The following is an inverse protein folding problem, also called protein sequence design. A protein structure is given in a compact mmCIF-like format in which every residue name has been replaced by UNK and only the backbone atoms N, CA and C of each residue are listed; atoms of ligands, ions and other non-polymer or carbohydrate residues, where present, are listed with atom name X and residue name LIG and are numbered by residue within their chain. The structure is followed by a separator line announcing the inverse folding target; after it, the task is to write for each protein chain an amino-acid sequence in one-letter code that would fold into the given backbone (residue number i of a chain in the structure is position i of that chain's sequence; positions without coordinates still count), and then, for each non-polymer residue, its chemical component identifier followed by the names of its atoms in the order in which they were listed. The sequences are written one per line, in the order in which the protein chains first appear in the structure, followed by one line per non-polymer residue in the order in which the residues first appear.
data_IF_395453136034
#
_entry.id   IF_395453136034
#
_cell.length_a   1.000
_cell.length_b   1.000
_cell.length_c   1.000
_cell.angle_alpha   90.00
_cell.angle_beta   90.00
_cell.angle_gamma   90.00
#
_symmetry.space_group_name_H-M   'P 1'
#
loop_
_entity.id
_entity.type
_entity.pdbx_description
1 polymer ?
#
# COMPACT_ATOMS: atom_id res chain seq x y z
N UNK A 1 4.69 -7.26 13.45
CA UNK A 1 5.32 -7.32 11.36
C UNK A 1 3.76 -7.47 10.95
N UNK A 2 3.21 -6.80 10.05
CA UNK A 2 1.76 -7.51 9.51
C UNK A 2 2.24 -7.47 7.80
N UNK A 3 1.66 -8.49 7.19
CA UNK A 3 1.75 -8.47 5.37
C UNK A 3 0.09 -8.99 5.47
N UNK A 4 0.11 -7.97 4.33
CA UNK A 4 -0.67 -7.41 3.08
C UNK A 4 -0.26 -8.38 2.00
N UNK A 5 -0.73 -9.71 2.06
CA UNK A 5 -0.68 -10.40 0.54
C UNK A 5 -2.41 -10.50 -0.55
N UNK A 6 -2.26 -11.28 -1.09
CA UNK A 6 -3.08 -11.14 -2.23
C UNK A 6 -4.38 -11.72 -1.94
N UNK A 7 -4.09 -12.61 -0.43
CA UNK A 7 -5.47 -13.97 -0.44
C UNK A 7 -5.27 -13.51 1.24
N UNK A 8 -4.76 -12.59 1.77
CA UNK A 8 -5.25 -11.95 3.36
C UNK A 8 -3.93 -10.84 4.07
N UNK A 9 -4.88 -10.57 4.98
CA UNK A 9 -3.61 -9.76 5.70
C UNK A 9 -3.42 -10.73 6.78
N UNK A 10 -2.15 -10.67 7.61
CA UNK A 10 -1.20 -11.60 8.74
C UNK A 10 -0.97 -10.44 9.35
N UNK A 11 -1.08 -10.25 11.12
CA UNK A 11 0.14 -10.17 12.15
C UNK A 11 0.67 -11.27 12.13
N UNK A 12 2.16 -10.85 13.01
CA UNK A 12 3.31 -12.11 13.85
C UNK A 12 3.68 -10.59 14.75
N UNK A 13 3.77 -11.12 16.08
CA UNK A 13 4.03 -10.71 17.31
C UNK A 13 5.29 -11.81 17.66
N UNK A 14 6.36 -10.45 17.16
CA UNK A 14 7.85 -11.15 17.74
C UNK A 14 8.39 -10.93 19.30
N UNK A 15 8.72 -11.68 19.66
CA UNK A 15 10.14 -11.03 21.00
C UNK A 15 10.79 -10.66 20.34
N UNK A 16 12.17 -10.25 21.45
CA UNK A 16 13.05 -9.78 21.13
C UNK A 16 14.09 -10.40 20.92
N UNK A 17 13.95 -12.07 21.06
CA UNK A 17 14.70 -12.91 20.64
C UNK A 17 14.03 -13.89 19.55
N UNK A 18 13.28 -13.40 18.76
CA UNK A 18 12.76 -13.47 17.12
C UNK A 18 11.39 -14.53 17.41
N UNK A 19 11.45 -14.88 18.57
CA UNK A 19 10.39 -16.14 19.00
C UNK A 19 9.07 -15.36 18.57
N UNK A 20 7.84 -15.90 17.42
CA UNK A 20 6.74 -15.45 17.37
C UNK A 20 6.24 -16.00 18.70
N UNK A 21 5.07 -14.84 19.01
CA UNK A 21 4.28 -15.56 20.45
C UNK A 21 2.79 -15.37 19.69
N UNK A 22 2.70 -14.43 18.96
CA UNK A 22 1.22 -14.73 18.42
C UNK A 22 1.46 -14.12 16.56
N UNK A 23 0.38 -15.22 16.43
CA UNK A 23 -0.02 -14.68 14.95
C UNK A 23 -1.52 -15.16 14.67
N UNK A 24 -2.13 -14.32 13.34
CA UNK A 24 -3.68 -14.29 13.01
C UNK A 24 -3.37 -13.35 11.79
N UNK A 25 -4.67 -14.09 11.01
CA UNK A 25 -4.80 -14.19 9.54
C UNK A 25 -6.47 -13.62 9.66
N UNK A 26 -6.82 -12.61 8.81
CA UNK A 26 -8.14 -12.17 8.24
C UNK A 26 -7.95 -12.52 6.50
N UNK A 27 -8.77 -13.05 5.96
CA UNK A 27 -8.64 -13.33 4.66
C UNK A 27 -9.85 -12.59 4.04
N UNK A 28 -9.39 -12.08 2.63
CA UNK A 28 -10.32 -11.16 2.13
C UNK A 28 -11.55 -11.44 1.68
N UNK A 29 -11.70 -12.65 1.16
CA UNK A 29 -13.09 -13.49 1.01
C UNK A 29 -14.09 -13.55 2.19
N UNK A 30 -13.51 -12.96 3.72
CA UNK A 30 -14.69 -13.29 4.59
C UNK A 30 -15.10 -11.98 4.98
N UNK A 31 -14.83 -11.23 4.59
CA UNK A 31 -15.09 -9.57 4.71
C UNK A 31 -15.00 -8.44 4.03
N UNK A 32 -13.73 -8.74 3.36
CA UNK A 32 -13.45 -7.21 2.49
C UNK A 32 -12.20 -7.89 0.49
N UNK A 33 -12.71 -6.73 0.11
CA UNK A 33 -12.03 -7.76 -1.46
C UNK A 33 -10.52 -7.11 -1.23
N UNK A 34 -9.60 -8.10 -1.62
CA UNK A 34 -8.53 -7.81 -1.89
C UNK A 34 -8.03 -6.65 -2.24
N UNK A 35 -8.70 -5.97 -2.73
CA UNK A 35 -8.76 -4.22 -3.53
C UNK A 35 -9.04 -3.03 -2.56
N UNK A 36 -10.03 -3.28 -1.88
CA UNK A 36 -10.53 -2.80 -0.98
C UNK A 36 -9.63 -1.83 -0.43
N UNK A 37 -9.20 -0.68 0.02
CA UNK A 37 -8.41 0.22 0.53
C UNK A 37 -8.84 0.28 2.40
N UNK A 38 -10.34 0.45 2.37
CA UNK A 38 -10.82 0.44 3.46
C UNK A 38 -10.61 -0.93 4.32
N UNK A 39 -11.30 -1.79 3.54
CA UNK A 39 -10.53 -3.16 3.88
C UNK A 39 -9.39 -3.69 4.26
N UNK A 40 -8.17 -3.28 3.65
CA UNK A 40 -6.79 -3.34 4.62
C UNK A 40 -6.63 -2.66 5.75
N UNK A 41 -6.66 -1.42 5.55
CA UNK A 41 -6.62 -0.74 7.39
C UNK A 41 -7.83 -1.12 7.98
N UNK A 42 -8.99 -1.38 7.61
CA UNK A 42 -9.61 -1.80 9.26
C UNK A 42 -9.05 -3.68 9.18
N UNK A 43 -8.40 -4.47 8.17
CA UNK A 43 -8.34 -5.86 8.30
C UNK A 43 -6.89 -5.80 9.71
N UNK A 44 -5.99 -4.56 9.32
CA UNK A 44 -4.94 -4.37 10.12
C UNK A 44 -4.98 -4.20 11.50
N UNK A 45 -6.29 -2.74 11.55
CA UNK A 45 -6.62 -2.31 12.72
C UNK A 45 -7.56 -3.69 13.62
N UNK A 46 -7.92 -4.77 12.98
CA UNK A 46 -8.65 -5.88 13.63
C UNK A 46 -7.46 -6.58 14.43
N UNK A 47 -6.77 -6.55 13.57
CA UNK A 47 -5.46 -7.43 13.88
C UNK A 47 -4.50 -7.21 14.97
N UNK A 48 -4.48 -5.70 14.90
CA UNK A 48 -3.85 -5.39 16.09
C UNK A 48 -4.31 -5.01 17.18
N UNK A 49 -5.95 -5.05 17.70
CA UNK A 49 -6.73 -5.24 18.50
C UNK A 49 -6.93 -6.44 19.04
N UNK A 50 -6.86 -7.27 18.23
CA UNK A 50 -6.72 -9.02 18.44
C UNK A 50 -5.28 -9.40 18.90
N UNK A 51 -4.80 -8.87 18.70
CA UNK A 51 -3.46 -9.03 19.56
C UNK A 51 -2.78 -8.22 20.22
N UNK A 52 -3.22 -6.93 20.75
CA UNK A 52 -3.56 -6.57 22.32
C UNK A 52 -4.23 -7.14 23.08
N UNK A 53 -5.08 -7.40 22.63
CA UNK A 53 -6.14 -8.62 23.58
C UNK A 53 -5.21 -10.09 24.09
N UNK A 54 -4.27 -10.67 23.50
CA UNK A 54 -4.46 -11.89 23.28
C UNK A 54 -2.70 -11.80 23.81
N UNK A 55 -2.47 -10.57 24.00
CA UNK A 55 -0.58 -10.95 24.41
C UNK A 55 -0.48 -9.87 25.20
N UNK A 56 -0.43 -10.06 26.59
CA UNK A 56 -0.13 -9.63 27.81
C UNK A 56 0.82 -8.43 28.15
N UNK A 57 0.46 -6.83 27.93
CA UNK A 57 1.59 -5.89 28.36
C UNK A 57 2.19 -5.74 26.62
N UNK A 58 1.65 -5.92 25.49
CA UNK A 58 1.79 -5.43 24.19
C UNK A 58 1.84 -3.91 23.85
N UNK A 59 0.76 -3.51 24.37
CA UNK A 59 0.59 -2.14 24.60
C UNK A 59 1.27 -1.09 24.85
N UNK A 60 2.24 -1.49 26.13
CA UNK A 60 3.04 -0.70 26.83
C UNK A 60 4.65 -0.93 26.26
N UNK A 61 4.61 -2.34 25.81
CA UNK A 61 5.94 -3.38 25.93
C UNK A 61 6.59 -2.94 23.89
N UNK A 62 5.56 -2.68 22.97
CA UNK A 62 5.81 -2.65 21.45
C UNK A 62 6.60 -1.72 21.43
N UNK A 63 7.61 -2.05 20.56
CA UNK A 63 9.07 -1.11 20.37
C UNK A 63 8.52 -0.82 19.02
N UNK A 64 7.98 -1.31 17.89
CA UNK A 64 8.14 -1.12 16.27
C UNK A 64 6.45 -2.03 15.71
N UNK A 65 6.43 -1.51 14.79
CA UNK A 65 4.93 -1.89 13.82
C UNK A 65 6.31 -1.74 12.54
N UNK A 66 5.71 -3.03 11.76
CA UNK A 66 6.64 -3.26 10.44
C UNK A 66 4.95 -3.82 9.20
N UNK A 67 4.91 -3.19 8.20
CA UNK A 67 3.88 -2.88 7.42
C UNK A 67 4.56 -3.84 5.80
N UNK A 68 4.08 -4.81 5.44
CA UNK A 68 4.58 -5.70 4.23
C UNK A 68 3.41 -5.62 3.69
N UNK A 69 3.46 -5.48 2.04
CA UNK A 69 2.25 -5.03 1.24
C UNK A 69 3.03 -5.89 -0.37
N UNK A 70 2.10 -6.73 -0.75
CA UNK A 70 1.93 -6.84 -2.04
C UNK A 70 2.55 -5.96 -3.12
N UNK A 71 3.95 -5.58 -3.66
CA UNK A 71 4.84 -5.18 -4.91
C UNK A 71 3.54 -4.45 -6.12
N UNK A 72 4.10 -3.03 -5.73
CA UNK A 72 2.80 -2.66 -7.02
C UNK A 72 1.46 -2.49 -7.08
N UNK A 73 1.00 -2.90 -5.73
CA UNK A 73 -0.25 -2.64 -5.59
C UNK A 73 -0.46 -1.07 -4.86
N UNK A 74 -1.14 -0.42 -5.43
CA UNK A 74 -1.48 0.96 -5.00
C UNK A 74 -2.66 1.50 -5.30
N UNK A 75 -2.94 3.12 -4.57
CA UNK A 75 -4.07 3.38 -4.92
C UNK A 75 -3.78 5.16 -4.72
N UNK A 76 -4.59 5.81 -5.12
CA UNK A 76 -4.35 7.37 -5.13
C UNK A 76 -5.06 8.06 -3.93
N UNK A 77 -4.51 8.39 -3.14
CA UNK A 77 -5.13 8.50 -1.39
C UNK A 77 -5.16 10.10 -1.50
N UNK A 78 -6.23 10.64 -0.95
CA UNK A 78 -5.86 12.52 -0.46
C UNK A 78 -5.69 12.43 0.34
N UNK A 79 -4.53 13.53 0.59
CA UNK A 79 -3.72 13.85 1.99
C UNK A 79 -4.62 14.36 3.12
N UNK A 80 -5.60 15.17 2.52
CA UNK A 80 -6.73 15.70 3.64
C UNK A 80 -7.34 14.86 4.40
N UNK A 81 -7.95 14.25 3.38
CA UNK A 81 -9.42 12.83 4.24
C UNK A 81 -8.46 12.03 4.82
N UNK A 82 -7.49 11.62 3.87
CA UNK A 82 -7.02 10.28 4.13
C UNK A 82 -7.38 8.80 3.53
N UNK A 83 -8.79 9.44 2.48
CA UNK A 83 -9.15 8.51 1.87
C UNK A 83 -8.70 7.67 0.40
N UNK A 84 -8.90 6.78 -0.34
CA UNK A 84 -8.67 6.52 -1.36
C UNK A 84 -9.85 7.24 -2.36
N UNK A 85 -9.03 8.01 -3.42
CA UNK A 85 -9.74 8.49 -4.17
C UNK A 85 -10.03 8.03 -5.46
N UNK A 86 -9.41 7.15 -5.68
CA UNK A 86 -9.46 6.06 -6.94
C UNK A 86 -9.72 4.41 -5.99
N UNK A 87 -10.25 3.80 -7.16
CA UNK A 87 -10.22 2.18 -7.18
C UNK A 87 -8.35 1.92 -6.54
N UNK A 88 -8.55 0.61 -5.90
CA UNK A 88 -6.71 0.17 -6.13
C UNK A 88 -6.57 -0.25 -7.14
N UNK A 89 -5.18 -0.47 -7.76
CA UNK A 89 -4.55 -1.34 -8.86
C UNK A 89 -3.63 -2.16 -8.03
N UNK A 90 -3.95 -3.64 -8.09
CA UNK A 90 -3.65 -3.92 -7.76
C UNK A 90 -1.87 -4.84 -8.46
N UNK A 91 -1.00 -5.99 -8.07
CA UNK A 91 0.14 -6.17 -8.59
C UNK A 91 0.11 -6.64 -9.61
N UNK A 92 -1.56 -7.22 -10.28
CA UNK A 92 -1.73 -8.15 -11.93
C UNK A 92 -2.24 -6.97 -12.55
N UNK A 93 -2.96 -5.90 -12.24
CA UNK A 93 -3.19 -4.51 -12.56
C UNK A 93 -2.05 -4.39 -13.92
N UNK A 94 -2.60 -4.67 -15.26
CA UNK A 94 -1.80 -3.84 -15.98
C UNK A 94 -2.33 -2.84 -17.06
N UNK A 95 -1.35 -1.95 -16.81
CA UNK A 95 -1.99 -0.53 -17.82
C UNK A 95 -2.32 -1.01 -19.47
N UNK A 96 -1.34 -1.86 -19.93
CA UNK A 96 -2.22 -2.63 -21.09
C UNK A 96 -3.50 -2.79 -21.52
N UNK A 97 -4.23 -3.27 -20.53
CA UNK A 97 -6.01 -3.65 -20.72
C UNK A 97 -7.05 -2.20 -20.95
N UNK A 98 -6.01 -0.92 -20.27
CA UNK A 98 -6.73 0.39 -20.85
C UNK A 98 -6.66 0.67 -21.86
N UNK A 99 -7.58 1.27 -22.39
CA UNK A 99 -8.09 2.27 -23.94
C UNK A 99 -6.76 2.68 -23.86
N UNK A 100 -6.06 3.61 -23.29
CA UNK A 100 -4.63 4.66 -23.59
C UNK A 100 -3.45 4.01 -22.97
N UNK A 101 -3.59 2.85 -22.47
CA UNK A 101 -2.25 2.02 -22.00
C UNK A 101 -1.17 1.92 -22.93
N UNK A 102 -1.35 2.11 -24.08
CA UNK A 102 -0.08 1.96 -25.20
C UNK A 102 0.29 3.44 -24.83
N UNK A 103 -0.28 4.30 -25.18
CA UNK A 103 0.42 5.81 -24.74
C UNK A 103 1.14 6.07 -23.79
N UNK A 104 0.82 5.28 -22.79
CA UNK A 104 0.93 5.08 -21.26
C UNK A 104 2.80 4.50 -21.50
N UNK A 105 2.28 3.45 -22.10
CA UNK A 105 3.78 2.84 -22.04
C UNK A 105 5.04 3.42 -23.36
N UNK A 106 4.30 3.76 -24.43
CA UNK A 106 5.17 4.77 -25.08
C UNK A 106 5.64 5.57 -24.58
N UNK A 107 5.53 6.69 -23.43
CA UNK A 107 5.92 7.97 -22.81
C UNK A 107 6.82 7.10 -21.70
N UNK A 108 6.62 5.86 -21.11
CA UNK A 108 7.72 5.75 -20.47
C UNK A 108 8.72 4.96 -20.71
N UNK A 109 8.82 4.17 -22.22
CA UNK A 109 9.71 3.97 -22.60
C UNK A 109 10.71 4.79 -23.23
N UNK A 110 10.21 6.48 -23.86
CA UNK A 110 10.70 7.58 -24.23
C UNK A 110 11.54 7.83 -22.86
N UNK A 111 11.14 7.80 -21.67
CA UNK A 111 11.55 8.96 -20.39
C UNK A 111 12.51 8.32 -19.95
N UNK A 112 12.51 6.36 -19.50
CA UNK A 112 13.54 5.37 -18.95
C UNK A 112 14.49 5.48 -19.54
N UNK A 113 15.79 4.91 -19.03
CA UNK A 113 16.79 4.59 -19.13
C UNK A 113 16.62 3.15 -20.12
N UNK A 114 17.15 3.14 -21.21
CA UNK A 114 17.12 1.66 -21.97
C UNK A 114 17.04 0.20 -21.15
N UNK A 115 16.32 -0.61 -21.09
CA UNK A 115 16.25 -1.57 -19.76
C UNK A 115 16.02 -1.55 -18.68
N UNK A 116 15.42 0.02 -17.91
CA UNK A 116 14.68 0.13 -16.98
C UNK A 116 13.79 0.00 -16.55
N UNK A 117 13.87 -1.42 -15.15
CA UNK A 117 12.54 -2.00 -14.48
C UNK A 117 11.23 -1.20 -14.08
N UNK A 118 11.47 0.21 -14.08
CA UNK A 118 10.43 1.05 -14.29
C UNK A 118 9.49 0.75 -15.42
N UNK A 119 9.74 0.28 -16.35
CA UNK A 119 9.10 -0.03 -17.69
C UNK A 119 8.26 -1.12 -18.06
N UNK A 120 7.34 -1.40 -16.92
CA UNK A 120 6.78 -2.46 -16.71
C UNK A 120 5.02 -2.14 -16.50
N UNK A 121 4.24 -2.75 -17.98
CA UNK A 121 2.99 -2.37 -17.34
C UNK A 121 2.50 -2.64 -16.35
N UNK A 122 2.81 -3.60 -15.13
CA UNK A 122 2.20 -3.44 -14.25
C UNK A 122 3.16 -2.60 -13.13
N UNK A 123 3.76 -1.74 -12.86
CA UNK A 123 4.68 -0.93 -12.52
C UNK A 123 3.74 0.07 -11.87
N UNK A 124 4.36 0.48 -10.52
CA UNK A 124 3.29 1.55 -9.76
C UNK A 124 3.74 2.73 -11.19
N UNK A 125 4.91 3.09 -11.48
CA UNK A 125 4.92 4.40 -12.25
C UNK A 125 4.09 4.44 -13.51
N UNK A 126 3.57 3.13 -14.33
CA UNK A 126 3.15 2.97 -15.19
C UNK A 126 1.13 3.30 -14.42
N UNK A 127 0.94 2.49 -13.46
CA UNK A 127 -0.35 3.24 -13.18
C UNK A 127 -0.41 4.54 -12.44
N UNK A 128 0.43 5.10 -12.38
CA UNK A 128 0.50 6.25 -11.67
C UNK A 128 0.39 7.25 -13.37
N UNK A 129 1.15 7.17 -14.11
CA UNK A 129 0.62 7.91 -15.92
C UNK A 129 -0.65 7.77 -16.54
N UNK A 130 -0.96 6.48 -16.12
CA UNK A 130 -1.95 5.76 -16.26
C UNK A 130 -3.35 6.90 -15.36
N UNK A 131 -3.44 6.87 -14.47
CA UNK A 131 -4.11 7.77 -13.41
C UNK A 131 -4.31 9.09 -14.28
N UNK A 132 -2.99 9.52 -14.25
CA UNK A 132 -2.88 11.13 -14.36
C UNK A 132 -3.63 11.34 -16.68
N UNK A 133 -3.36 10.25 -17.05
CA UNK A 133 -4.08 10.50 -18.25
C UNK A 133 -5.71 10.30 -18.19
N UNK A 134 -5.95 9.46 -17.17
CA UNK A 134 -7.67 9.62 -16.99
C UNK A 134 -8.59 10.87 -16.51
N UNK A 135 -7.39 11.72 -15.85
CA UNK A 135 -7.73 12.94 -14.60
C UNK A 135 -6.67 13.57 -14.45
N UNK A 136 -6.07 14.67 -14.45
CA UNK A 136 -5.29 15.38 -13.86
C UNK A 136 -5.82 14.93 -11.77
N UNK A 137 -4.49 14.67 -11.23
CA UNK A 137 -4.41 14.94 -10.01
C UNK A 137 -4.17 16.18 -9.43
N UNK A 138 -4.95 16.55 -8.24
CA UNK A 138 -4.77 17.24 -7.72
C UNK A 138 -3.47 17.41 -6.65
N UNK A 139 -2.94 18.71 -6.10
CA UNK A 139 -2.26 18.58 -5.17
C UNK A 139 -2.40 17.86 -3.79
N UNK A 140 -3.10 17.80 -3.67
CA UNK A 140 -3.47 16.40 -2.22
C UNK A 140 -3.62 15.24 -2.84
N UNK A 141 -3.68 14.10 -4.18
CA UNK A 141 -3.85 13.57 -4.26
C UNK A 141 -2.53 12.62 -4.73
N UNK A 142 -1.86 11.67 -4.10
CA UNK A 142 -0.89 11.32 -4.10
C UNK A 142 -0.76 9.82 -3.82
N UNK A 143 0.04 9.08 -5.09
CA UNK A 143 0.26 7.77 -4.85
C UNK A 143 0.69 7.44 -3.53
N UNK A 144 -0.27 6.22 -3.22
CA UNK A 144 -0.11 5.40 -1.93
C UNK A 144 0.42 3.65 -2.29
N UNK A 145 1.31 3.18 -1.93
CA UNK A 145 1.34 1.70 -2.04
C UNK A 145 0.58 1.33 -1.11
N UNK A 146 -0.39 -0.07 -1.34
CA UNK A 146 -0.81 -0.57 -0.14
C UNK A 146 0.24 -0.57 1.01
N UNK A 147 1.17 -0.54 1.68
CA UNK A 147 2.01 -0.46 2.83
C UNK A 147 1.83 1.18 3.03
N UNK A 148 2.18 1.39 2.16
CA UNK A 148 2.12 2.99 2.62
C UNK A 148 0.86 3.83 2.94
N UNK A 149 -0.20 3.16 2.06
CA UNK A 149 -1.37 3.67 2.74
C UNK A 149 -2.05 3.22 4.22
N UNK A 150 -1.71 1.76 4.43
CA UNK A 150 -1.74 1.46 5.56
C UNK A 150 -0.83 2.28 6.75
N UNK A 151 -0.05 2.44 6.23
CA UNK A 151 1.39 3.12 7.76
C UNK A 151 0.66 4.49 7.77
N UNK A 152 -0.03 5.39 6.45
CA UNK A 152 -0.66 6.37 6.69
C UNK A 152 -1.62 6.50 7.72
N UNK A 153 -2.48 5.74 7.75
CA UNK A 153 -3.15 5.38 8.75
C UNK A 153 -3.16 4.96 10.37
N UNK A 154 -2.02 4.18 10.25
CA UNK A 154 -1.34 4.16 11.01
C UNK A 154 -0.83 5.16 12.18
N UNK A 155 -0.07 5.95 11.59
CA UNK A 155 0.33 7.25 11.77
C UNK A 155 -0.06 8.53 12.32
N UNK A 156 -1.22 8.61 11.35
CA UNK A 156 -2.00 10.07 11.48
C UNK A 156 -2.56 10.39 12.88
N UNK A 157 -1.79 11.45 13.05
CA UNK A 157 -2.81 12.15 14.53
C UNK A 157 -3.41 13.07 14.12
N UNK A 158 -4.51 13.29 14.89
CA UNK A 158 -5.57 14.09 14.21
C UNK A 158 -4.98 15.60 14.79
N UNK A 159 -4.03 16.19 15.37
CA UNK A 159 -3.48 17.31 14.98
C UNK A 159 -3.45 18.03 14.54
N UNK A 160 -5.01 18.41 13.44
CA UNK A 160 -4.89 19.30 12.31
C UNK A 160 -3.84 19.06 10.92
N UNK A 161 -2.93 18.00 11.24
CA UNK A 161 -1.99 17.80 10.07
C UNK A 161 -2.70 17.09 9.04
N UNK A 162 -2.01 17.05 7.36
CA UNK A 162 -3.07 16.00 6.09
C UNK A 162 -1.67 15.02 6.98
N UNK A 163 -2.44 13.69 6.04
CA UNK A 163 -2.04 12.54 6.38
C UNK A 163 -1.02 12.56 5.21
N UNK A 164 0.46 11.79 5.60
CA UNK A 164 1.54 11.77 5.08
C UNK A 164 1.96 10.34 4.42
N UNK A 165 1.82 10.02 3.29
CA UNK A 165 2.23 8.87 2.85
C UNK A 165 3.78 9.27 2.41
N UNK A 166 4.44 7.91 3.48
CA UNK A 166 6.01 7.88 3.21
C UNK A 166 6.06 6.61 2.75
N UNK A 167 7.01 5.64 1.58
CA UNK A 167 7.53 4.59 1.36
C UNK A 167 9.02 4.60 1.29
N UNK A 168 9.00 3.74 1.20
CA UNK A 168 10.27 2.45 1.67
C UNK A 168 10.99 2.65 -0.09
N UNK A 169 12.19 2.16 0.30
CA UNK A 169 12.77 1.95 -0.99
C UNK A 169 12.76 0.80 -1.85
N UNK A 170 12.13 0.19 -1.80
CA UNK A 170 11.67 -1.16 -2.44
C UNK A 170 10.42 -0.47 -3.48
N UNK A 171 9.84 -0.09 -2.67
CA UNK A 171 8.40 0.25 -3.23
C UNK A 171 8.78 1.49 -3.93
N UNK A 172 9.56 2.49 -3.71
CA UNK A 172 10.22 3.83 -4.55
C UNK A 172 10.73 3.10 -6.09
N UNK A 173 11.54 1.60 -5.89
CA UNK A 173 11.95 1.67 -7.12
C UNK A 173 11.05 1.22 -8.22
N UNK A 174 9.87 1.17 -7.78
CA UNK A 174 8.49 0.67 -8.61
C UNK A 174 7.79 1.86 -9.31
N UNK A 175 8.85 2.96 -8.86
CA UNK A 175 8.23 4.16 -9.34
C UNK A 175 9.25 5.03 -10.09
N UNK A 176 10.45 3.93 -10.59
CA UNK A 176 11.51 4.49 -11.22
C UNK A 176 13.02 5.01 -10.45
N UNK A 177 12.70 4.99 -9.38
CA UNK A 177 13.93 5.30 -8.26
C UNK A 177 14.94 4.60 -8.31
N UNK A 178 16.34 5.31 -8.86
CA UNK A 178 17.48 4.26 -8.83
C UNK A 178 18.63 5.46 -8.84
#
# INVERSE_FOLDING_TARGET
GIDLGTSGCRISVLQQDKKEVYTKAVLWKDRYSYDDPTGWVDSVKSLIRDASAAVDGLDTTLRSICVSGTSASCVIMDTKTGEASTAARMYDFSVSSLKDGKDVLDRLVAAAPPKHTAVSPTGSLAKLLAWQAEGPLTDTQVLAHQADFVVSHLCYDSNDLPYKVVSDWHNCLKLGYD
#
